data_IF_155780265504
#
_entry.id   IF_155780265504
#
_cell.length_a   1.000
_cell.length_b   1.000
_cell.length_c   1.000
_cell.angle_alpha   90.00
_cell.angle_beta   90.00
_cell.angle_gamma   90.00
#
_symmetry.space_group_name_H-M   'P 1'
#
loop_
_entity.id
_entity.type
_entity.pdbx_description
1 polymer ?
#
# COMPACT_ATOMS: atom_id res chain seq x y z
N UNK A 1 13.51 25.42 25.82
CA UNK A 1 12.09 26.19 25.21
C UNK A 1 12.29 27.19 24.16
N UNK A 2 11.55 26.52 23.12
CA UNK A 2 10.63 25.38 23.25
C UNK A 2 11.18 24.95 21.11
N UNK A 3 11.29 23.98 21.36
CA UNK A 3 10.09 22.98 20.62
C UNK A 3 9.13 23.07 19.66
N UNK A 4 10.25 23.19 18.34
CA UNK A 4 9.36 22.39 17.12
C UNK A 4 10.15 22.14 16.54
N UNK A 5 10.32 21.06 16.38
CA UNK A 5 11.09 20.10 15.40
C UNK A 5 9.35 19.50 14.78
N UNK A 6 9.17 20.45 13.91
CA UNK A 6 8.01 20.42 13.20
C UNK A 6 8.12 18.82 12.12
N UNK A 7 7.28 18.29 13.20
CA UNK A 7 6.86 17.02 12.03
C UNK A 7 5.95 16.98 11.46
N UNK A 8 6.54 18.11 10.15
CA UNK A 8 6.18 17.72 9.19
C UNK A 8 5.52 16.77 8.64
N UNK A 9 3.89 16.33 9.39
CA UNK A 9 2.84 15.70 8.75
C UNK A 9 3.19 15.63 7.37
N UNK A 10 3.57 14.68 6.50
CA UNK A 10 3.30 14.94 4.78
C UNK A 10 2.29 15.37 4.52
N UNK A 11 2.20 16.02 3.59
CA UNK A 11 1.07 16.43 3.24
C UNK A 11 0.09 15.68 2.50
N UNK A 12 -1.25 15.84 2.61
CA UNK A 12 -2.15 14.02 2.23
C UNK A 12 -2.29 14.56 1.02
N UNK A 13 -1.45 13.67 0.49
CA UNK A 13 -0.90 13.74 -1.40
C UNK A 13 -2.14 13.30 -1.63
N UNK A 14 -3.16 14.38 -2.53
CA UNK A 14 -4.25 13.79 -3.34
C UNK A 14 -4.27 12.98 -4.23
N UNK A 15 -3.24 12.37 -4.34
CA UNK A 15 -3.24 10.42 -5.18
C UNK A 15 -3.83 9.36 -4.07
N UNK A 16 -4.86 8.91 -4.48
CA UNK A 16 -5.16 7.59 -3.79
C UNK A 16 -4.09 6.67 -3.61
N UNK A 17 -3.48 6.63 -2.36
CA UNK A 17 -2.14 5.96 -1.44
C UNK A 17 -2.44 5.02 -1.86
N UNK A 18 -3.72 4.14 -1.49
CA UNK A 18 -4.21 3.11 -1.66
C UNK A 18 -3.93 2.15 -3.36
N UNK A 19 -4.01 2.99 -4.21
CA UNK A 19 -3.87 2.71 -5.78
C UNK A 19 -2.29 2.64 -5.96
N UNK A 20 -1.32 4.04 -5.25
CA UNK A 20 0.06 3.55 -5.23
C UNK A 20 0.68 2.48 -4.31
N UNK A 21 -0.08 1.90 -3.56
CA UNK A 21 0.60 0.95 -2.53
C UNK A 21 0.11 -0.19 -3.62
N UNK A 22 -0.79 -0.28 -4.12
CA UNK A 22 -1.28 -1.70 -5.10
C UNK A 22 -0.26 -1.61 -6.03
N UNK A 23 -0.23 -0.80 -6.94
CA UNK A 23 0.99 -0.51 -8.33
C UNK A 23 2.74 -1.16 -7.52
N UNK A 24 2.87 -0.95 -6.08
CA UNK A 24 4.13 -1.48 -5.75
C UNK A 24 3.79 -2.61 -5.69
N UNK A 25 2.72 -2.99 -5.01
CA UNK A 25 2.32 -4.55 -4.97
C UNK A 25 2.70 -5.16 -6.37
N UNK A 26 2.19 -4.77 -7.22
CA UNK A 26 2.63 -5.04 -8.16
C UNK A 26 3.88 -5.39 -9.15
N UNK A 27 4.72 -4.20 -8.62
CA UNK A 27 5.84 -4.03 -9.13
C UNK A 27 6.90 -5.49 -8.06
N UNK A 28 5.92 -6.06 -7.02
CA UNK A 28 7.02 -6.97 -6.22
C UNK A 28 7.30 -6.09 -4.90
N UNK A 29 7.56 -4.63 -4.98
CA UNK A 29 8.20 -4.37 -3.75
C UNK A 29 7.98 -4.61 -2.15
N UNK A 30 9.12 -4.76 -1.60
CA UNK A 30 9.03 -5.09 -0.01
C UNK A 30 8.00 -4.26 0.59
N UNK A 31 6.94 -5.10 1.60
CA UNK A 31 6.42 -3.84 2.52
C UNK A 31 6.14 -4.88 3.69
N UNK A 32 6.08 -3.61 4.56
CA UNK A 32 6.08 -3.74 6.19
C UNK A 32 4.88 -5.40 6.36
N UNK A 33 5.08 -6.58 7.00
CA UNK A 33 4.16 -7.48 7.40
C UNK A 33 2.66 -6.89 7.41
N UNK A 34 2.73 -6.11 8.48
CA UNK A 34 1.34 -5.83 8.66
C UNK A 34 0.41 -5.36 7.42
N UNK A 35 1.22 -4.36 6.94
CA UNK A 35 0.49 -4.11 5.44
C UNK A 35 0.07 -4.88 4.22
N UNK A 36 1.07 -6.16 4.06
CA UNK A 36 0.68 -7.22 3.44
C UNK A 36 -0.65 -8.39 4.39
N UNK A 37 -0.35 -8.36 5.69
CA UNK A 37 -2.33 -8.70 6.34
C UNK A 37 -3.20 -8.00 5.34
N UNK A 38 -3.20 -6.72 5.86
CA UNK A 38 -3.95 -5.74 5.83
C UNK A 38 -4.70 -5.88 4.38
N UNK A 39 -3.94 -5.43 2.86
CA UNK A 39 -4.29 -5.95 1.71
C UNK A 39 -4.70 -7.50 1.86
N UNK A 40 -4.36 -8.82 2.41
CA UNK A 40 -5.02 -9.76 2.19
C UNK A 40 -6.41 -9.59 2.96
N UNK A 41 -6.59 -8.97 4.25
CA UNK A 41 -7.74 -9.06 4.79
C UNK A 41 -8.98 -8.10 3.78
N UNK A 42 -8.36 -7.14 3.34
CA UNK A 42 -9.20 -6.45 2.70
C UNK A 42 -9.91 -6.88 0.76
N UNK A 43 -9.21 -8.66 0.60
CA UNK A 43 -9.08 -9.37 -0.43
C UNK A 43 -8.95 -8.14 -1.66
N UNK A 44 -7.77 -7.54 -1.46
CA UNK A 44 -6.68 -6.58 -2.85
C UNK A 44 -5.65 -7.18 -2.76
N UNK A 45 -5.12 -8.26 -2.27
CA UNK A 45 -4.02 -9.04 -2.58
C UNK A 45 -4.16 -10.63 -1.95
N UNK A 46 -3.19 -11.16 -2.30
CA UNK A 46 -3.19 -13.02 -1.96
C UNK A 46 -2.02 -13.29 -2.28
N UNK A 47 -1.20 -14.27 -1.11
CA UNK A 47 -0.28 -15.10 -1.09
C UNK A 47 -0.31 -16.20 -2.47
N UNK A 48 0.63 -15.87 -3.30
CA UNK A 48 0.99 -16.64 -3.81
C UNK A 48 2.71 -17.74 -3.72
N UNK A 49 2.61 -18.80 -3.13
CA UNK A 49 3.81 -18.85 -2.64
C UNK A 49 4.02 -17.77 -1.70
N UNK A 50 5.64 -17.60 -1.51
CA UNK A 50 6.09 -16.15 -1.08
C UNK A 50 5.67 -15.20 -1.25
N UNK A 51 5.44 -14.97 -2.88
CA UNK A 51 4.84 -13.88 -3.37
C UNK A 51 3.73 -13.26 -2.90
N UNK A 52 3.59 -11.85 -2.72
CA UNK A 52 2.00 -10.80 -2.75
C UNK A 52 1.76 -10.67 -4.00
N UNK A 53 0.60 -11.37 -4.43
CA UNK A 53 0.10 -10.74 -5.84
C UNK A 53 -1.38 -9.84 -5.73
N UNK A 54 -1.56 -9.23 -6.32
CA UNK A 54 -2.91 -8.48 -6.45
C UNK A 54 -4.44 -9.24 -6.84
N UNK A 55 -5.29 -9.51 -6.48
CA UNK A 55 -6.31 -9.88 -6.54
C UNK A 55 -7.08 -9.22 -7.95
N UNK A 56 -8.10 -9.67 -8.90
CA UNK A 56 -8.72 -9.11 -9.96
C UNK A 56 -9.41 -7.72 -9.35
N UNK A 57 -9.89 -7.59 -7.66
CA UNK A 57 -10.20 -6.24 -7.22
C UNK A 57 -9.18 -5.57 -7.32
N UNK A 58 -7.95 -6.07 -6.63
CA UNK A 58 -6.40 -5.25 -6.57
C UNK A 58 -6.16 -4.48 -7.73
N UNK A 59 -5.99 -5.39 -8.72
CA UNK A 59 -5.59 -4.97 -9.57
C UNK A 59 -6.73 -3.67 -10.75
N UNK A 60 -8.27 -3.47 -10.38
CA UNK A 60 -9.13 -2.52 -11.22
C UNK A 60 -8.43 -1.59 -10.26
N UNK A 61 -8.46 -1.77 -9.05
CA UNK A 61 -8.03 -0.50 -8.11
C UNK A 61 -6.68 0.17 -8.48
N UNK A 62 -5.97 -0.86 -9.05
CA UNK A 62 -4.57 -0.54 -9.47
C UNK A 62 -4.14 0.31 -10.54
N UNK A 63 -5.46 0.49 -11.37
CA UNK A 63 -5.76 1.10 -12.75
C UNK A 63 -6.42 2.43 -12.80
N UNK A 64 -6.78 2.97 -11.49
CA UNK A 64 -7.49 3.96 -11.46
C UNK A 64 -6.77 5.28 -10.98
#
# INVERSE_FOLDING_TARGET
>A
MSDADETRIPAPRRGNELNDLLRRVRRGDVFHPDLKRWLVHLQLAEFRGLQLVLTNKGQLLAQS
#
